data_IF_202742617905
#
_entry.id   IF_202742617905
#
_cell.length_a   1.000
_cell.length_b   1.000
_cell.length_c   1.000
_cell.angle_alpha   90.00
_cell.angle_beta   90.00
_cell.angle_gamma   90.00
#
_symmetry.space_group_name_H-M   'P 1'
#
loop_
_entity.id
_entity.type
_entity.pdbx_description
1 polymer ?
#
# COMPACT_ATOMS: atom_id res chain seq x y z
N UNK A 1 -9.87 9.93 18.23
CA UNK A 1 -9.21 8.67 18.67
C UNK A 1 -9.62 7.65 18.56
N UNK A 2 -8.82 7.18 17.67
CA UNK A 2 -8.96 5.50 17.16
C UNK A 2 -8.10 4.89 17.84
N UNK A 3 -8.55 3.80 18.34
CA UNK A 3 -7.69 2.86 19.52
C UNK A 3 -7.59 1.68 18.82
N UNK A 4 -5.80 1.46 19.00
CA UNK A 4 -5.83 -0.19 18.29
C UNK A 4 -5.29 -1.07 19.09
N UNK A 5 -5.55 -2.17 19.28
CA UNK A 5 -5.15 -3.07 19.79
C UNK A 5 -3.76 -3.80 20.22
N UNK A 6 -3.29 -3.26 21.61
CA UNK A 6 -1.57 -3.18 21.77
C UNK A 6 -1.43 -4.44 22.53
N UNK A 7 -0.15 -5.04 21.71
CA UNK A 7 0.41 -6.50 22.04
C UNK A 7 1.92 -6.47 22.52
N UNK A 8 2.17 -6.95 23.71
CA UNK A 8 3.43 -7.43 24.27
C UNK A 8 3.71 -8.63 23.17
N UNK A 9 4.91 -8.46 22.78
CA UNK A 9 5.89 -9.71 22.24
C UNK A 9 6.99 -10.22 23.01
N UNK A 10 6.93 -10.87 23.42
CA UNK A 10 8.36 -11.77 24.14
C UNK A 10 9.03 -12.70 23.13
N UNK A 11 9.94 -11.89 22.17
CA UNK A 11 10.69 -13.00 21.06
C UNK A 11 12.06 -13.30 21.78
N UNK A 12 12.32 -14.55 21.55
CA UNK A 12 12.91 -15.49 22.27
C UNK A 12 14.09 -15.68 20.77
N UNK A 13 15.11 -15.03 21.02
CA UNK A 13 16.09 -15.89 19.75
C UNK A 13 16.92 -16.66 20.84
N UNK A 14 17.07 -17.48 20.13
CA UNK A 14 18.86 -18.99 20.39
C UNK A 14 19.65 -18.87 19.16
N UNK A 15 20.54 -18.18 19.96
CA UNK A 15 22.52 -18.47 19.32
C UNK A 15 22.19 -17.43 17.98
N UNK A 16 21.70 -16.22 18.54
CA UNK A 16 21.53 -14.65 17.92
C UNK A 16 22.82 -14.02 17.86
N UNK A 17 24.05 -14.57 17.28
CA UNK A 17 25.25 -13.25 17.48
C UNK A 17 24.59 -11.58 16.95
N UNK A 18 24.94 -10.77 17.40
CA UNK A 18 25.01 -9.65 17.66
C UNK A 18 24.39 -8.93 16.35
N UNK A 19 24.13 -9.36 15.32
CA UNK A 19 23.93 -8.97 13.81
C UNK A 19 22.90 -9.51 14.35
N UNK A 20 21.78 -10.92 14.12
CA UNK A 20 20.29 -10.68 13.75
C UNK A 20 19.70 -10.17 15.05
N UNK A 21 20.39 -9.89 16.28
CA UNK A 21 19.71 -9.32 17.42
C UNK A 21 19.07 -8.01 16.45
N UNK A 22 20.20 -6.92 15.99
CA UNK A 22 19.93 -5.76 15.68
C UNK A 22 18.90 -6.16 14.32
N UNK A 23 18.96 -7.24 13.41
CA UNK A 23 18.03 -7.25 12.04
C UNK A 23 16.33 -7.28 13.16
N UNK A 24 16.59 -8.12 13.93
CA UNK A 24 15.06 -8.27 14.47
C UNK A 24 14.98 -7.21 15.19
N UNK A 25 15.30 -6.27 16.18
CA UNK A 25 15.29 -5.03 16.51
C UNK A 25 14.73 -4.05 15.31
N UNK A 26 15.34 -3.67 14.26
CA UNK A 26 14.74 -3.05 13.30
C UNK A 26 14.07 -3.39 12.82
N UNK A 27 13.38 -4.51 12.45
CA UNK A 27 12.76 -5.19 12.10
C UNK A 27 11.12 -5.02 13.10
N UNK A 28 11.29 -4.93 14.26
CA UNK A 28 9.96 -5.22 15.21
C UNK A 28 9.92 -3.25 15.07
N UNK A 29 11.49 -2.20 15.04
CA UNK A 29 11.41 -0.82 15.09
C UNK A 29 10.18 -0.48 13.69
N UNK A 30 10.32 -1.02 12.97
CA UNK A 30 9.75 -1.27 11.36
C UNK A 30 8.62 -1.05 11.52
N UNK A 31 8.15 -2.26 12.38
CA UNK A 31 6.66 -2.45 12.34
C UNK A 31 5.85 -1.83 13.35
N UNK A 32 6.79 -0.99 14.31
CA UNK A 32 6.01 0.76 15.11
C UNK A 32 6.10 0.18 16.56
N UNK A 33 7.08 -1.20 16.82
CA UNK A 33 7.03 -1.59 17.59
C UNK A 33 8.32 -1.35 19.04
N UNK A 34 7.36 -1.11 20.07
CA UNK A 34 8.39 0.00 20.95
C UNK A 34 9.26 -1.28 22.17
N UNK A 35 10.62 -1.07 22.11
CA UNK A 35 11.37 -2.08 23.06
C UNK A 35 11.05 -1.48 24.58
N UNK A 36 10.43 -2.38 24.77
CA UNK A 36 10.40 -2.32 26.77
C UNK A 36 10.97 -2.94 27.49
N UNK A 37 11.82 -4.09 27.08
CA UNK A 37 12.53 -4.93 28.15
C UNK A 37 13.64 -5.78 27.17
N UNK A 38 15.03 -5.99 27.25
CA UNK A 38 15.99 -7.12 27.29
C UNK A 38 16.20 -7.65 28.37
N UNK A 39 16.57 -8.71 28.16
CA UNK A 39 17.29 -10.02 29.11
C UNK A 39 18.33 -10.69 28.45
N UNK A 40 19.02 -11.19 28.77
CA UNK A 40 20.43 -11.92 28.54
C UNK A 40 19.80 -13.41 29.51
N UNK A 41 18.96 -14.49 28.45
CA UNK A 41 19.03 -15.27 29.39
C UNK A 41 20.10 -16.52 29.70
N UNK A 42 21.03 -16.46 28.37
CA UNK A 42 22.33 -17.17 28.39
C UNK A 42 23.46 -16.12 27.65
N UNK A 43 24.52 -16.66 27.33
CA UNK A 43 25.46 -16.04 26.37
C UNK A 43 24.87 -15.85 25.09
N UNK A 44 24.04 -17.07 24.83
CA UNK A 44 23.74 -16.87 23.43
C UNK A 44 21.65 -16.74 23.03
N UNK A 45 21.30 -16.54 24.15
CA UNK A 45 19.96 -16.62 24.21
C UNK A 45 19.53 -15.19 24.95
N UNK A 46 18.81 -14.13 23.80
CA UNK A 46 18.32 -13.05 24.69
C UNK A 46 16.71 -12.79 24.25
N UNK A 47 15.75 -12.39 25.58
CA UNK A 47 14.48 -12.24 25.32
C UNK A 47 14.64 -10.62 25.20
N UNK A 48 13.50 -10.45 24.41
CA UNK A 48 13.38 -9.05 23.81
C UNK A 48 11.87 -8.76 23.91
N UNK A 49 11.52 -8.12 24.55
CA UNK A 49 10.07 -7.56 25.00
C UNK A 49 9.82 -6.50 24.29
N UNK A 50 8.50 -6.26 23.10
CA UNK A 50 8.20 -4.96 22.78
C UNK A 50 6.32 -4.85 23.05
N UNK A 51 6.31 -3.86 22.66
CA UNK A 51 4.62 -3.53 22.59
C UNK A 51 4.49 -3.24 21.41
N UNK A 52 3.60 -3.52 20.27
CA UNK A 52 3.40 -3.38 19.22
C UNK A 52 1.91 -3.25 18.55
N UNK A 53 1.55 -2.70 17.34
CA UNK A 53 0.42 -3.09 17.63
C UNK A 53 -0.26 -4.57 16.68
N UNK A 54 -1.34 -5.28 16.74
CA UNK A 54 -1.63 -5.88 16.21
C UNK A 54 -2.00 -6.30 15.05
N UNK A 55 -2.16 -5.28 14.25
CA UNK A 55 -2.48 -5.54 12.71
C UNK A 55 -0.76 -5.24 11.99
N UNK A 56 0.07 -4.87 12.80
CA UNK A 56 1.35 -5.10 11.92
C UNK A 56 2.23 -7.01 12.33
N UNK A 57 1.40 -7.32 13.06
CA UNK A 57 1.69 -8.77 13.36
C UNK A 57 1.09 -9.93 12.31
N UNK A 58 -0.28 -9.54 12.42
CA UNK A 58 -1.45 -11.04 12.01
C UNK A 58 -0.66 -10.85 10.38
N UNK A 59 0.25 -10.00 9.84
CA UNK A 59 0.13 -10.80 8.23
C UNK A 59 1.22 -11.32 7.87
N UNK A 60 2.42 -10.65 8.40
CA UNK A 60 3.52 -11.33 7.59
C UNK A 60 4.82 -10.93 8.16
N UNK A 61 4.53 -10.49 9.94
CA UNK A 61 5.75 -10.36 11.02
C UNK A 61 6.34 -11.94 10.97
N UNK A 62 5.76 -12.44 11.28
CA UNK A 62 5.99 -14.17 11.34
C UNK A 62 7.26 -14.82 10.29
N UNK A 63 6.56 -14.57 8.90
CA UNK A 63 7.30 -14.87 7.74
C UNK A 63 8.85 -14.42 7.96
N UNK A 64 8.74 -12.76 7.95
CA UNK A 64 9.85 -11.43 7.81
C UNK A 64 10.89 -12.09 8.91
N UNK A 65 10.35 -12.76 10.41
CA UNK A 65 11.28 -12.66 11.66
C UNK A 65 11.63 -14.24 11.59
N UNK A 66 11.29 -15.11 10.43
CA UNK A 66 12.02 -16.09 10.46
C UNK A 66 12.96 -15.95 9.45
N UNK A 67 12.49 -15.26 8.23
CA UNK A 67 13.63 -15.00 7.26
C UNK A 67 15.00 -14.43 8.14
N UNK A 68 14.24 -13.46 8.52
CA UNK A 68 16.14 -12.58 9.29
C UNK A 68 16.45 -13.49 10.19
N UNK A 69 16.02 -13.98 10.99
CA UNK A 69 17.09 -14.69 12.06
C UNK A 69 17.43 -15.77 11.16
N UNK A 70 17.26 -16.29 10.41
CA UNK A 70 17.43 -17.53 9.44
C UNK A 70 16.51 -18.96 10.35
N UNK A 71 15.18 -18.76 10.69
CA UNK A 71 14.64 -19.91 11.40
C UNK A 71 14.89 -19.74 12.89
N UNK A 72 15.89 -18.79 13.70
CA UNK A 72 16.39 -19.65 15.05
C UNK A 72 15.51 -18.08 15.51
N UNK A 73 14.37 -17.43 15.15
CA UNK A 73 13.84 -16.59 15.88
C UNK A 73 12.32 -17.34 16.46
N UNK A 74 12.19 -17.03 17.62
CA UNK A 74 10.46 -17.69 18.03
C UNK A 74 9.64 -16.51 18.83
N UNK A 75 8.69 -16.53 18.33
CA UNK A 75 8.06 -15.22 19.63
C UNK A 75 6.60 -16.10 20.05
N UNK A 76 6.29 -15.13 20.90
CA UNK A 76 5.07 -15.26 21.79
C UNK A 76 4.42 -14.10 22.02
N UNK A 77 2.95 -14.02 22.10
CA UNK A 77 2.26 -12.99 22.08
C UNK A 77 1.17 -12.77 22.86
N UNK A 78 0.98 -11.48 23.28
CA UNK A 78 -0.59 -11.58 24.35
C UNK A 78 -0.66 -10.10 24.48
N UNK A 79 -2.58 -9.75 24.72
CA UNK A 79 -3.05 -8.81 24.18
C UNK A 79 -3.13 -7.74 25.71
N UNK A 80 -2.78 -6.75 25.26
CA UNK A 80 -2.41 -5.55 26.35
C UNK A 80 -3.18 -5.04 26.70
N UNK A 81 -3.90 -4.87 25.75
CA UNK A 81 -5.19 -3.76 25.97
C UNK A 81 -5.49 -2.43 24.42
N UNK A 82 -5.83 -1.43 24.63
CA UNK A 82 -6.24 -0.50 23.46
C UNK A 82 -4.90 0.60 24.15
N UNK A 83 -4.46 1.42 23.02
CA UNK A 83 -3.91 2.43 22.46
C UNK A 83 -4.07 3.49 21.83
N UNK A 84 -4.19 5.06 21.90
CA UNK A 84 -4.43 5.42 20.99
C UNK A 84 -3.19 5.62 20.06
N UNK A 85 -4.02 5.67 18.51
CA UNK A 85 -2.58 5.39 17.25
C UNK A 85 -3.57 6.39 16.69
N UNK A 86 -2.57 6.95 15.72
CA UNK A 86 -3.06 7.84 14.76
C UNK A 86 -2.79 7.54 13.62
N UNK A 87 -4.04 7.05 13.41
CA UNK A 87 -5.13 6.25 12.64
C UNK A 87 -5.44 6.98 11.65
N UNK A 88 -5.24 7.06 10.18
CA UNK A 88 -5.82 8.05 8.81
C UNK A 88 -6.79 7.25 8.05
N UNK A 89 -7.90 7.40 7.79
CA UNK A 89 -8.45 6.80 6.26
C UNK A 89 -8.05 6.97 4.80
N UNK A 90 -7.72 5.82 4.56
CA UNK A 90 -7.18 6.28 3.04
C UNK A 90 -7.94 5.77 2.04
N UNK A 91 -8.54 6.56 1.12
CA UNK A 91 -9.23 6.73 0.42
C UNK A 91 -9.08 6.23 -0.90
N UNK A 92 -9.08 5.52 -2.21
CA UNK A 92 -8.62 5.55 -3.01
C UNK A 92 -9.81 5.79 -4.06
N UNK A 93 -9.93 6.69 -4.79
CA UNK A 93 -10.25 7.69 -5.86
C UNK A 93 -10.02 7.39 -7.65
N UNK A 94 -11.12 6.87 -8.23
CA UNK A 94 -10.79 6.63 -9.48
C UNK A 94 -12.00 7.57 -10.29
N UNK A 95 -11.00 8.57 -11.20
CA UNK A 95 -11.22 9.61 -11.82
C UNK A 95 -11.89 11.01 -10.87
N UNK A 96 -11.91 10.76 -9.56
CA UNK A 96 -12.51 11.30 -8.76
C UNK A 96 -13.50 10.92 -8.06
N UNK A 97 -13.69 9.98 -7.87
CA UNK A 97 -15.11 9.03 -7.73
C UNK A 97 -14.41 8.28 -6.51
N UNK A 98 -14.46 8.38 -5.11
CA UNK A 98 -14.37 6.90 -4.37
C UNK A 98 -14.80 5.74 -4.06
N UNK A 99 -14.53 5.08 -3.94
CA UNK A 99 -14.39 3.61 -4.15
C UNK A 99 -14.20 3.00 -2.92
N UNK A 100 -15.13 3.00 -1.63
CA UNK A 100 -15.57 2.55 -0.20
C UNK A 100 -14.72 1.41 -0.30
N UNK A 101 -14.69 -0.12 -1.11
CA UNK A 101 -14.03 -1.40 -1.26
C UNK A 101 -12.89 -1.30 -1.39
N UNK A 102 -12.30 -0.39 -1.61
CA UNK A 102 -10.69 -0.11 -2.04
C UNK A 102 -10.31 0.63 -0.40
N UNK A 103 -11.15 1.39 0.56
CA UNK A 103 -10.36 2.15 1.33
C UNK A 103 -9.88 1.36 2.20
N UNK A 104 -8.89 1.55 3.03
CA UNK A 104 -8.20 1.25 3.94
C UNK A 104 -7.94 1.72 5.68
N UNK A 105 -7.76 1.80 7.03
CA UNK A 105 -7.42 2.22 7.81
C UNK A 105 -5.98 2.03 8.28
N UNK A 106 -5.36 3.23 8.09
CA UNK A 106 -4.09 3.18 8.13
C UNK A 106 -3.12 3.44 8.52
N UNK A 107 -2.19 3.67 9.86
CA UNK A 107 -1.37 4.94 10.76
C UNK A 107 -0.67 5.71 9.31
N UNK A 108 -0.58 6.95 10.01
CA UNK A 108 -0.67 8.09 8.83
C UNK A 108 0.78 7.94 8.76
N UNK A 109 1.57 7.44 8.95
CA UNK A 109 3.28 7.19 8.86
C UNK A 109 3.18 6.32 7.17
N UNK A 110 2.73 5.60 7.52
CA UNK A 110 2.61 4.18 6.32
C UNK A 110 1.90 4.55 5.01
N UNK A 111 0.87 5.73 5.32
CA UNK A 111 -0.38 5.86 4.17
C UNK A 111 0.21 6.41 3.27
N UNK A 112 1.22 7.31 2.96
CA UNK A 112 1.74 7.54 1.21
C UNK A 112 2.76 6.16 0.97
N UNK A 113 3.30 5.50 1.76
CA UNK A 113 3.95 4.22 1.19
C UNK A 113 2.89 2.98 0.77
N UNK A 114 2.07 3.16 1.30
CA UNK A 114 0.72 2.12 1.09
C UNK A 114 -0.15 2.37 0.08
N UNK A 115 -0.50 3.78 0.07
CA UNK A 115 -1.28 4.69 -1.09
C UNK A 115 -0.42 4.63 -2.05
N UNK A 116 0.62 4.45 -2.35
CA UNK A 116 1.73 4.38 -3.14
C UNK A 116 1.26 3.41 -4.37
N UNK A 117 1.86 1.96 -2.89
CA UNK A 117 1.42 0.65 -3.46
C UNK A 117 0.46 0.21 -4.43
N UNK A 118 -0.83 0.66 -3.61
CA UNK A 118 -2.07 1.05 -4.20
C UNK A 118 -2.45 1.20 -5.39
N UNK A 119 -2.08 2.18 -5.34
CA UNK A 119 -1.93 3.17 -7.08
C UNK A 119 -1.29 2.35 -8.07
N UNK A 120 -0.14 1.99 -7.98
CA UNK A 120 1.21 1.39 -8.51
C UNK A 120 0.27 0.04 -9.03
N UNK A 121 -0.26 -1.08 -8.02
CA UNK A 121 -0.53 -1.98 -8.65
C UNK A 121 -2.11 -2.13 -9.25
N UNK A 122 -3.05 -1.34 -8.97
CA UNK A 122 -4.37 -1.13 -9.74
C UNK A 122 -4.00 -0.37 -11.22
N UNK A 123 -2.85 0.46 -11.01
CA UNK A 123 -2.63 0.93 -12.21
C UNK A 123 -2.29 -0.30 -13.11
N UNK A 124 -1.20 -1.51 -12.71
CA UNK A 124 -1.16 -2.86 -13.49
C UNK A 124 -2.57 -3.64 -14.23
N UNK A 125 -3.45 -3.65 -12.94
CA UNK A 125 -4.65 -4.58 -12.94
C UNK A 125 -6.07 -3.65 -13.73
N UNK A 126 -5.87 -2.80 -13.82
CA UNK A 126 -7.04 -1.96 -14.44
C UNK A 126 -6.74 -2.09 -15.65
N UNK A 127 -7.41 -2.86 -16.47
CA UNK A 127 -7.21 -2.38 -18.08
C UNK A 127 -7.46 -1.22 -18.94
N UNK A 128 -6.97 -0.83 -20.20
CA UNK A 128 -6.92 0.67 -20.50
C UNK A 128 -8.46 1.08 -21.19
N UNK A 129 -9.05 1.49 -20.77
CA UNK A 129 -10.29 1.98 -21.41
C UNK A 129 -9.60 3.34 -22.78
N UNK A 130 -11.26 3.55 -22.99
CA UNK A 130 -11.56 4.61 -24.23
C UNK A 130 -11.11 5.98 -23.72
N UNK A 131 -10.91 6.16 -22.22
CA UNK A 131 -10.26 7.66 -21.57
C UNK A 131 -9.35 7.14 -20.75
N UNK A 132 -8.67 8.02 -19.94
CA UNK A 132 -7.51 7.88 -19.22
C UNK A 132 -8.45 8.11 -17.29
N UNK A 133 -7.94 6.95 -17.25
CA UNK A 133 -8.45 6.74 -15.92
C UNK A 133 -7.43 7.09 -14.70
N UNK A 134 -7.65 8.34 -13.89
CA UNK A 134 -6.97 8.62 -12.50
C UNK A 134 -7.44 7.64 -11.57
N UNK A 135 -6.01 7.35 -11.13
CA UNK A 135 -6.30 6.52 -9.90
C UNK A 135 -5.43 7.19 -8.86
N UNK A 136 -5.74 7.51 -8.08
CA UNK A 136 -5.54 8.53 -6.61
C UNK A 136 -5.94 8.03 -5.20
N UNK A 137 -4.83 8.10 -4.48
CA UNK A 137 -5.18 8.00 -2.93
C UNK A 137 -4.98 8.96 -2.10
N UNK A 138 -6.08 9.34 -1.39
CA UNK A 138 -7.00 10.34 -0.59
C UNK A 138 -6.71 10.29 0.77
N UNK A 139 -5.96 11.21 1.87
CA UNK A 139 -6.73 11.02 3.30
C UNK A 139 -7.13 12.66 3.53
N UNK A 140 -8.80 12.60 3.78
CA UNK A 140 -9.59 13.26 3.63
C UNK A 140 -9.54 14.19 2.03
N UNK A 141 -9.55 15.49 2.52
CA UNK A 141 -9.69 16.01 0.82
C UNK A 141 -8.14 16.24 0.46
N UNK A 142 -6.81 15.11 0.79
CA UNK A 142 -5.39 15.52 0.77
C UNK A 142 -5.29 14.36 -0.27
N UNK A 143 -4.68 14.70 -1.51
CA UNK A 143 -4.26 13.58 -2.56
C UNK A 143 -2.89 12.98 -1.58
N UNK A 144 -2.85 11.86 -1.66
CA UNK A 144 -1.47 11.66 -1.64
C UNK A 144 -0.48 10.75 -2.23
N UNK A 145 -1.30 10.37 -3.38
CA UNK A 145 -0.43 9.83 -4.46
C UNK A 145 -1.41 9.57 -5.86
N UNK A 146 -0.74 9.76 -6.40
CA UNK A 146 -1.60 9.55 -8.29
C UNK A 146 -0.93 8.87 -9.01
N UNK A 147 -1.46 7.51 -9.60
CA UNK A 147 -1.60 7.33 -11.10
C UNK A 147 -2.23 7.48 -12.28
N UNK A 148 -2.03 6.98 -13.29
CA UNK A 148 -2.69 7.39 -14.47
C UNK A 148 -2.91 6.09 -15.40
N UNK A 149 -3.71 5.29 -15.69
CA UNK A 149 -3.73 4.81 -16.69
C UNK A 149 -4.04 5.71 -18.16
N UNK A 150 -3.03 4.96 -19.08
CA UNK A 150 -3.64 6.22 -20.36
C UNK A 150 -4.48 5.38 -21.23
N UNK A 151 -5.43 5.78 -22.31
CA UNK A 151 -6.64 5.63 -23.05
C UNK A 151 -6.17 5.09 -23.98
N UNK A 152 -6.76 3.86 -24.42
CA UNK A 152 -6.39 3.85 -25.62
C UNK A 152 -6.57 4.85 -26.97
N UNK A 153 -5.51 4.51 -27.74
CA UNK A 153 -5.57 5.66 -28.25
C UNK A 153 -5.58 4.76 -30.13
N UNK A 154 -6.35 5.45 -30.79
CA UNK A 154 -6.42 5.04 -32.22
C UNK A 154 -5.79 6.10 -32.96
N UNK A 155 -4.10 5.50 -33.66
CA UNK A 155 -4.52 6.65 -34.97
C UNK A 155 -4.61 7.10 -35.97
N UNK A 156 -5.42 7.99 -35.52
CA UNK A 156 -6.61 9.16 -36.31
C UNK A 156 -5.51 10.03 -37.45
N UNK A 157 -4.20 9.77 -37.31
CA UNK A 157 -3.79 10.80 -38.43
C UNK A 157 -2.94 9.60 -38.99
N UNK A 158 -2.71 8.21 -39.35
CA UNK A 158 -2.68 7.51 -40.64
C UNK A 158 -3.05 7.78 -41.47
N UNK A 159 -4.25 8.40 -42.01
CA UNK A 159 -4.66 8.47 -43.07
C UNK A 159 -4.47 10.21 -43.53
N UNK A 160 -3.73 10.73 -42.64
CA UNK A 160 -3.19 12.06 -43.30
C UNK A 160 -2.07 12.45 -44.13
N UNK A 161 -2.08 12.00 -45.22
CA UNK A 161 -0.87 11.89 -46.16
C UNK A 161 -0.55 13.59 -46.20
N UNK A 162 0.69 13.72 -46.30
CA UNK A 162 0.86 14.97 -46.85
C UNK A 162 1.42 16.19 -45.57
N UNK A 163 1.53 17.29 -45.54
CA UNK A 163 2.64 18.06 -44.85
C UNK A 163 1.13 19.06 -43.98
N UNK A 164 0.15 18.56 -44.15
CA UNK A 164 -0.28 19.57 -43.39
C UNK A 164 -0.72 19.13 -41.65
N UNK A 165 0.15 20.05 -41.17
CA UNK A 165 0.37 20.11 -39.56
C UNK A 165 -1.01 20.49 -38.92
N UNK A 166 -1.94 21.79 -39.77
CA UNK A 166 -3.08 22.05 -39.15
C UNK A 166 -4.25 21.13 -39.43
N UNK A 167 -4.73 20.15 -40.09
CA UNK A 167 -5.28 18.95 -40.33
C UNK A 167 -5.00 17.94 -39.26
N UNK A 168 -3.44 17.96 -39.00
CA UNK A 168 -3.38 16.81 -37.87
C UNK A 168 -3.52 17.47 -36.86
N UNK A 169 -3.60 18.75 -36.49
CA UNK A 169 -3.97 19.07 -34.95
C UNK A 169 -5.28 18.75 -34.52
N UNK A 170 -5.96 19.51 -35.93
CA UNK A 170 -7.72 19.50 -35.80
C UNK A 170 -8.06 17.97 -35.67
N UNK A 171 -7.89 16.86 -35.81
CA UNK A 171 -8.05 15.56 -35.91
C UNK A 171 -7.65 15.08 -34.48
N UNK A 172 -6.49 15.34 -33.91
CA UNK A 172 -6.10 15.18 -32.31
C UNK A 172 -6.72 16.24 -31.85
N UNK A 173 -7.37 16.88 -32.22
CA UNK A 173 -8.51 18.04 -31.13
C UNK A 173 -9.40 17.36 -30.88
N UNK A 174 -9.84 16.91 -31.68
CA UNK A 174 -11.41 15.87 -31.99
C UNK A 174 -11.16 14.87 -30.78
N UNK A 175 -9.99 14.04 -30.90
CA UNK A 175 -10.15 12.59 -30.66
C UNK A 175 -10.21 13.20 -28.69
N UNK A 176 -9.12 14.28 -28.64
CA UNK A 176 -8.86 14.93 -27.43
C UNK A 176 -10.56 15.50 -26.63
N UNK A 177 -11.24 15.72 -27.51
CA UNK A 177 -12.15 16.58 -27.10
C UNK A 177 -13.37 15.04 -26.85
N UNK A 178 -13.60 14.26 -27.65
CA UNK A 178 -14.11 13.02 -27.72
C UNK A 178 -13.83 11.99 -26.28
N UNK A 179 -12.68 12.17 -26.13
CA UNK A 179 -12.18 11.14 -24.98
C UNK A 179 -12.74 12.09 -23.47
N UNK A 180 -12.65 13.49 -23.23
CA UNK A 180 -12.90 14.20 -22.00
C UNK A 180 -14.54 14.03 -22.03
N UNK A 181 -15.10 14.02 -23.15
CA UNK A 181 -16.53 13.43 -22.90
C UNK A 181 -17.08 12.22 -22.41
N UNK A 182 -16.35 11.03 -23.39
CA UNK A 182 -16.56 9.70 -22.65
C UNK A 182 -16.50 9.78 -21.00
N UNK A 183 -15.30 10.32 -20.54
CA UNK A 183 -14.33 10.07 -19.11
C UNK A 183 -16.05 10.80 -18.43
N UNK A 184 -16.55 11.67 -18.94
CA UNK A 184 -17.76 12.18 -18.22
C UNK A 184 -18.98 11.15 -18.19
N UNK A 185 -18.94 10.43 -18.84
CA UNK A 185 -20.56 9.68 -18.84
C UNK A 185 -19.70 8.34 -18.73
N UNK A 186 -18.90 7.86 -18.38
CA UNK A 186 -18.30 6.02 -18.22
C UNK A 186 -17.77 6.01 -16.99
N UNK A 187 -18.74 4.70 -15.95
CA UNK A 187 -18.33 4.41 -15.44
C UNK A 187 -16.69 3.42 -15.42
N UNK A 188 -15.74 3.38 -14.66
CA UNK A 188 -14.76 2.73 -14.21
C UNK A 188 -15.33 1.37 -13.72
N UNK A 189 -15.02 0.53 -14.96
CA UNK A 189 -15.08 -0.74 -14.42
C UNK A 189 -14.05 -1.29 -13.21
N UNK A 190 -13.78 -1.81 -12.39
CA UNK A 190 -12.70 -2.17 -12.05
C UNK A 190 -12.98 -4.11 -11.77
N UNK A 191 -11.88 -4.71 -12.10
CA UNK A 191 -11.68 -5.93 -12.25
C UNK A 191 -11.72 -6.74 -11.16
N UNK A 192 -12.65 -7.67 -10.87
CA UNK A 192 -12.37 -8.94 -9.58
C UNK A 192 -10.98 -8.82 -9.09
N UNK A 193 -10.49 -8.59 -9.86
CA UNK A 193 -8.58 -9.62 -9.52
C UNK A 193 -8.05 -8.47 -8.84
N UNK A 194 -8.96 -7.16 -9.02
CA UNK A 194 -8.47 -5.68 -8.14
C UNK A 194 -8.38 -5.53 -7.16
N UNK A 195 -9.47 -6.18 -6.73
CA UNK A 195 -9.68 -6.20 -5.15
C UNK A 195 -9.28 -7.07 -4.49
N UNK A 196 -8.86 -8.51 -4.82
CA UNK A 196 -8.18 -9.31 -4.43
C UNK A 196 -6.77 -9.01 -4.33
N UNK A 197 -5.86 -8.36 -5.16
CA UNK A 197 -4.58 -7.63 -5.12
C UNK A 197 -4.06 -7.01 -4.05
N UNK A 198 -5.66 -5.99 -4.27
CA UNK A 198 -5.27 -4.65 -3.19
C UNK A 198 -5.66 -5.48 -1.42
N UNK A 199 -6.02 -6.49 -1.13
CA UNK A 199 -6.06 -7.56 0.04
C UNK A 199 -5.07 -7.80 0.20
N UNK A 200 -4.26 -8.41 -0.89
CA UNK A 200 -2.67 -9.55 -0.82
C UNK A 200 -1.34 -8.16 -0.39
N UNK A 201 -1.92 -7.60 -0.89
CA UNK A 201 -0.79 -6.09 -0.35
C UNK A 201 -0.05 -6.05 0.85
N UNK A 202 -0.96 -6.41 1.96
CA UNK A 202 -0.41 -6.17 3.65
C UNK A 202 0.65 -7.51 3.67
N UNK A 203 0.30 -8.86 2.16
CA UNK A 203 1.57 -9.79 2.45
C UNK A 203 2.77 -8.83 1.55
#
# INVERSE_FOLDING_TARGET
>A
FQAEDGIRDCLLSRGLGDVYKRQVMTLCITKRGELTNQVYLTTDRVELTFEMPLGEIVFDFYDKLKSVSKGYASFDYYPIGYRTSILAKLDILLNGDPVDALSALVHKTNSYALGKKLCTKLKELIPRQQFDIAIQSAIGAKIVSRETVKALRKDVTAKCYGGDITRKRKVLEKQKKGKKRMRQVGNVEIPQNAFMAVLKLDE
#
